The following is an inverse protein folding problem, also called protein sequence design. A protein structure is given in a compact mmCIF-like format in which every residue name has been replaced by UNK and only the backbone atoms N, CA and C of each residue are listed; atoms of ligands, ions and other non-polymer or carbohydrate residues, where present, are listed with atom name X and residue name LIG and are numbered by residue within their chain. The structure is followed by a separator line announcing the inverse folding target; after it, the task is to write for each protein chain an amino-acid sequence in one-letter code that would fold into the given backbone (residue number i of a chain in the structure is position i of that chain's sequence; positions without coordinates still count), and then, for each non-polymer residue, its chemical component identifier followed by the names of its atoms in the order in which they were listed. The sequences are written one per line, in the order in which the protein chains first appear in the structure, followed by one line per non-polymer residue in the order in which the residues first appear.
data_IF_636723942074
#
_entry.id   IF_636723942074
#
_cell.length_a   1.000
_cell.length_b   1.000
_cell.length_c   1.000
_cell.angle_alpha   90.00
_cell.angle_beta   90.00
_cell.angle_gamma   90.00
#
_symmetry.space_group_name_H-M   'P 1'
#
loop_
_entity.id
_entity.type
_entity.pdbx_description
1 polymer ?
#
# COMPACT_ATOMS: atom_id res chain seq x y z
N UNK A 1 -2.15 54.80 38.89
CA UNK A 1 -2.65 53.92 37.60
C UNK A 1 -1.94 52.67 37.61
N UNK A 2 -2.82 51.37 38.47
CA UNK A 2 -2.37 50.08 38.43
C UNK A 2 -2.31 49.64 37.19
N UNK A 3 -0.78 48.90 37.00
CA UNK A 3 -0.73 48.19 35.50
C UNK A 3 -0.56 46.94 35.86
N UNK A 4 -2.09 46.39 35.59
CA UNK A 4 -2.30 44.73 35.77
C UNK A 4 -1.36 44.05 34.91
N UNK A 5 -0.15 43.58 35.20
CA UNK A 5 0.27 42.65 34.64
C UNK A 5 -0.38 41.00 34.37
N UNK A 6 -1.18 40.67 33.19
CA UNK A 6 -1.91 39.74 32.79
C UNK A 6 -0.25 37.99 32.58
N UNK A 7 -0.36 37.42 33.87
CA UNK A 7 0.68 36.26 33.27
C UNK A 7 0.26 35.16 31.83
N UNK A 8 -0.07 35.68 30.84
CA UNK A 8 -0.16 34.97 29.89
C UNK A 8 0.51 34.91 28.89
N UNK A 9 2.00 34.08 29.04
CA UNK A 9 2.62 33.66 28.04
C UNK A 9 2.23 33.99 26.18
N UNK A 10 2.51 34.41 26.05
CA UNK A 10 1.70 34.98 24.52
C UNK A 10 2.60 34.25 23.85
N UNK A 11 1.47 33.24 23.28
CA UNK A 11 2.07 32.05 22.18
C UNK A 11 2.05 32.55 20.81
N UNK A 12 2.90 32.62 19.97
CA UNK A 12 2.27 32.68 18.10
C UNK A 12 2.83 31.48 17.76
N UNK A 13 1.59 31.02 17.08
CA UNK A 13 1.35 30.37 15.92
C UNK A 13 2.43 30.32 14.68
N UNK A 14 3.21 29.85 14.67
CA UNK A 14 3.96 30.07 13.24
C UNK A 14 3.58 28.47 12.33
N UNK A 15 2.94 29.36 11.21
CA UNK A 15 2.70 27.96 10.22
C UNK A 15 3.63 28.28 9.21
N UNK A 16 4.37 26.56 9.14
CA UNK A 16 5.29 26.48 8.50
C UNK A 16 4.18 25.87 7.01
N UNK A 17 4.89 26.60 6.04
CA UNK A 17 3.98 26.20 4.44
C UNK A 17 4.95 25.49 3.82
N UNK A 18 5.91 24.94 3.62
CA UNK A 18 6.50 24.11 2.76
C UNK A 18 7.73 22.98 3.64
N UNK A 19 8.48 21.77 3.29
CA UNK A 19 8.88 21.02 3.42
C UNK A 19 10.19 21.93 4.07
N UNK A 20 10.94 22.64 2.81
CA UNK A 20 12.09 22.73 3.90
C UNK A 20 11.89 23.98 4.47
N UNK A 21 11.03 25.03 5.06
CA UNK A 21 10.50 25.33 6.49
C UNK A 21 10.36 24.38 7.69
N UNK A 22 10.33 23.06 7.48
CA UNK A 22 10.37 22.11 8.45
C UNK A 22 11.60 21.35 8.59
N UNK A 23 12.20 21.34 7.64
CA UNK A 23 13.75 20.38 7.76
C UNK A 23 13.93 21.89 8.21
N UNK A 24 14.34 23.20 8.27
CA UNK A 24 14.74 23.72 8.67
C UNK A 24 14.55 24.24 10.16
N UNK A 25 12.66 23.99 10.66
CA UNK A 25 12.73 24.30 11.93
C UNK A 25 12.70 22.83 13.24
N UNK A 26 12.76 21.83 12.15
CA UNK A 26 12.26 20.86 13.40
C UNK A 26 13.57 20.46 14.00
N UNK A 27 13.75 20.25 15.18
CA UNK A 27 14.71 20.12 15.87
C UNK A 27 14.91 18.45 16.05
N UNK A 28 13.65 17.51 15.76
CA UNK A 28 14.12 15.74 16.04
C UNK A 28 14.44 15.13 14.85
N UNK A 29 14.12 16.85 13.53
CA UNK A 29 14.31 15.85 12.14
C UNK A 29 16.01 16.34 11.67
N UNK A 30 16.84 16.75 12.43
CA UNK A 30 18.15 17.47 12.24
C UNK A 30 19.15 16.29 11.79
N UNK A 31 19.05 15.29 13.04
CA UNK A 31 19.69 14.21 12.87
C UNK A 31 19.52 13.23 11.89
N UNK A 32 18.55 13.12 11.33
CA UNK A 32 17.85 12.22 10.46
C UNK A 32 18.51 12.41 8.95
N UNK A 33 18.48 13.91 8.61
CA UNK A 33 18.42 14.27 7.49
C UNK A 33 19.80 14.78 6.80
N UNK A 34 20.84 14.87 8.00
CA UNK A 34 22.51 14.86 8.04
C UNK A 34 22.86 14.12 6.69
N UNK A 35 21.47 12.74 6.20
CA UNK A 35 22.06 12.06 5.37
C UNK A 35 21.89 11.82 4.42
N UNK A 36 21.10 13.17 4.00
CA UNK A 36 19.92 13.38 3.11
C UNK A 36 20.69 14.38 1.77
N UNK A 37 21.47 14.03 1.02
CA UNK A 37 22.52 14.81 -0.03
C UNK A 37 21.87 16.07 -0.39
N UNK A 38 21.33 16.98 0.07
CA UNK A 38 20.15 17.87 -0.90
C UNK A 38 21.21 19.01 -1.51
N UNK A 39 21.81 18.51 -2.03
CA UNK A 39 22.95 19.31 -2.75
C UNK A 39 22.86 20.75 -3.34
N UNK A 40 22.01 21.51 -2.79
CA UNK A 40 22.26 22.80 -2.58
C UNK A 40 22.18 23.74 -1.64
N UNK A 41 22.27 22.79 -0.39
CA UNK A 41 22.09 23.99 1.18
C UNK A 41 22.40 23.01 2.28
N UNK A 42 23.84 23.01 2.96
CA UNK A 42 24.35 22.43 4.25
C UNK A 42 23.40 23.64 4.83
N UNK A 43 22.61 23.61 6.01
CA UNK A 43 22.78 24.31 7.14
C UNK A 43 23.88 23.32 8.59
N UNK A 44 24.77 23.91 8.86
CA UNK A 44 25.23 23.57 10.33
C UNK A 44 23.98 24.63 11.40
N UNK A 45 24.08 23.71 12.70
CA UNK A 45 23.12 24.07 13.66
C UNK A 45 23.76 25.65 14.01
N UNK A 46 25.46 25.73 13.75
CA UNK A 46 26.21 26.84 13.97
C UNK A 46 25.49 27.95 12.65
N UNK A 47 25.00 27.89 11.52
CA UNK A 47 25.06 28.48 10.71
C UNK A 47 23.12 29.03 10.46
N UNK A 48 22.21 28.44 11.70
CA UNK A 48 21.25 28.49 12.13
C UNK A 48 21.47 29.83 13.04
N UNK A 49 21.95 29.69 13.89
CA UNK A 49 22.24 30.62 15.09
C UNK A 49 22.55 32.26 14.60
N UNK A 50 23.56 31.82 13.49
CA UNK A 50 23.86 32.95 12.89
C UNK A 50 22.52 34.14 12.29
N UNK A 51 21.58 33.14 11.79
CA UNK A 51 20.45 33.72 10.64
C UNK A 51 19.44 34.60 11.52
N UNK A 52 19.58 33.84 13.00
CA UNK A 52 18.15 34.07 13.56
C UNK A 52 18.05 35.05 14.87
N UNK A 53 19.85 35.70 15.16
CA UNK A 53 19.93 36.50 16.33
C UNK A 53 20.30 37.49 16.07
N UNK A 54 19.36 38.75 15.47
CA UNK A 54 19.94 39.92 15.33
C UNK A 54 21.15 40.59 15.73
N UNK A 55 21.15 40.16 17.09
CA UNK A 55 22.12 40.97 17.84
C UNK A 55 23.50 40.39 17.75
N UNK A 56 23.63 39.00 17.44
CA UNK A 56 25.11 37.81 17.42
C UNK A 56 24.94 38.34 15.45
N UNK A 57 24.73 38.74 14.36
CA UNK A 57 24.90 38.63 13.16
C UNK A 57 25.80 39.78 13.43
N UNK A 58 25.09 41.02 14.18
CA UNK A 58 26.52 42.32 14.17
C UNK A 58 27.42 41.87 14.83
N UNK A 59 27.74 40.70 16.10
CA UNK A 59 29.11 40.63 16.36
C UNK A 59 29.85 39.61 15.46
N UNK A 60 29.15 38.58 15.18
CA UNK A 60 29.92 37.86 13.72
C UNK A 60 30.84 38.97 12.71
N UNK A 61 29.43 39.88 12.07
CA UNK A 61 29.67 41.00 10.79
C UNK A 61 30.86 41.58 11.23
N UNK A 62 31.32 41.83 12.34
CA UNK A 62 32.72 42.49 12.64
C UNK A 62 33.60 41.70 13.33
N UNK A 63 33.55 40.49 13.91
CA UNK A 63 34.42 39.23 14.32
C UNK A 63 34.60 39.14 15.67
N UNK A 64 33.57 39.99 16.15
CA UNK A 64 33.51 40.30 17.50
C UNK A 64 33.10 38.67 18.46
N UNK A 65 32.81 37.96 17.98
CA UNK A 65 32.18 36.89 18.81
C UNK A 65 33.18 35.96 19.89
N UNK A 66 32.74 35.30 20.60
CA UNK A 66 33.38 35.29 21.98
C UNK A 66 33.86 33.43 21.83
N UNK A 67 34.91 33.16 22.13
CA UNK A 67 35.40 32.02 21.85
C UNK A 67 34.25 31.23 22.98
N UNK A 68 33.67 29.72 22.33
CA UNK A 68 32.89 29.30 22.89
C UNK A 68 32.96 29.21 24.33
N UNK A 69 34.49 28.65 25.21
CA UNK A 69 34.31 28.51 25.69
C UNK A 69 34.54 29.73 26.90
N UNK A 70 34.63 31.31 26.39
CA UNK A 70 34.68 32.28 27.34
C UNK A 70 33.24 32.73 27.47
N UNK A 71 32.25 32.61 26.68
CA UNK A 71 31.01 32.92 27.01
C UNK A 71 30.43 32.03 27.76
N UNK A 72 30.43 30.83 27.59
CA UNK A 72 29.84 30.04 28.73
C UNK A 72 30.92 30.47 30.03
N UNK A 73 31.67 31.00 30.27
CA UNK A 73 32.13 31.44 31.54
C UNK A 73 32.23 32.42 32.16
N UNK A 74 31.61 33.62 31.08
CA UNK A 74 30.93 34.88 31.42
C UNK A 74 29.28 34.63 31.79
N UNK A 75 28.71 33.99 31.24
CA UNK A 75 27.33 33.24 31.64
C UNK A 75 27.01 32.90 33.12
N UNK A 76 28.19 32.36 33.52
CA UNK A 76 28.34 31.52 34.74
C UNK A 76 29.06 32.79 35.95
N UNK A 77 29.81 33.76 35.55
CA UNK A 77 30.68 34.76 36.46
C UNK A 77 29.06 35.74 36.33
N UNK A 78 28.54 36.05 35.75
CA UNK A 78 27.74 37.42 35.41
C UNK A 78 26.51 36.87 36.08
N UNK A 79 26.18 35.24 36.19
CA UNK A 79 25.29 34.93 37.05
C UNK A 79 24.83 34.61 38.49
N UNK A 80 25.89 34.92 39.34
CA UNK A 80 26.38 35.19 40.59
C UNK A 80 26.01 36.55 41.38
N UNK A 81 26.16 36.80 40.32
CA UNK A 81 26.54 38.69 40.63
C UNK A 81 25.12 39.41 40.47
N UNK A 82 24.47 38.93 39.33
CA UNK A 82 23.35 39.66 39.25
C UNK A 82 22.14 39.62 40.12
N UNK A 83 21.49 41.04 40.73
CA UNK A 83 20.43 41.16 41.49
C UNK A 83 19.26 39.85 41.25
N UNK A 84 18.58 38.96 42.14
CA UNK A 84 17.45 38.11 41.29
C UNK A 84 16.62 38.48 40.77
N UNK A 85 15.87 39.77 40.95
CA UNK A 85 15.25 40.66 39.93
C UNK A 85 15.57 41.11 38.48
N UNK A 86 16.90 40.59 38.30
CA UNK A 86 17.23 40.78 36.74
C UNK A 86 17.45 39.60 36.04
N UNK A 87 17.14 38.86 37.18
CA UNK A 87 17.44 37.22 36.08
C UNK A 87 15.98 36.83 35.96
N UNK A 88 15.34 37.66 36.39
CA UNK A 88 13.81 37.55 35.92
C UNK A 88 13.25 37.92 34.39
N UNK A 89 13.50 39.28 34.62
CA UNK A 89 13.38 40.14 33.93
C UNK A 89 14.38 40.28 32.31
N UNK A 90 15.03 39.43 32.39
CA UNK A 90 15.75 38.98 30.81
C UNK A 90 15.26 37.87 29.54
N UNK A 91 14.08 37.44 30.87
CA UNK A 91 13.24 36.26 29.93
C UNK A 91 11.85 36.77 29.45
N UNK A 92 11.18 38.22 29.73
CA UNK A 92 10.02 38.10 29.75
C UNK A 92 9.76 39.22 28.51
N UNK A 93 10.73 39.10 27.47
CA UNK A 93 10.54 39.82 26.26
C UNK A 93 11.16 39.01 25.43
N UNK A 94 11.83 37.59 25.76
CA UNK A 94 11.85 36.29 24.94
C UNK A 94 10.70 35.52 24.47
N UNK A 95 10.67 35.61 22.85
CA UNK A 95 9.34 34.73 22.79
C UNK A 95 9.68 33.51 22.69
N UNK A 96 8.59 33.07 23.99
CA UNK A 96 8.59 31.66 23.98
C UNK A 96 8.12 30.62 22.98
N UNK A 97 8.90 29.89 22.32
CA UNK A 97 8.05 28.96 20.89
C UNK A 97 7.80 28.02 21.52
N UNK A 98 6.43 27.48 22.13
CA UNK A 98 5.70 26.39 22.88
C UNK A 98 6.21 25.39 22.02
N UNK A 99 6.37 25.19 20.26
CA UNK A 99 6.46 24.23 19.99
C UNK A 99 6.38 24.57 18.28
N UNK A 100 6.95 23.91 17.27
CA UNK A 100 6.80 24.16 15.84
C UNK A 100 5.55 22.49 15.74
N UNK A 101 4.66 23.04 15.12
CA UNK A 101 3.57 22.08 14.60
C UNK A 101 3.79 22.38 13.36
N UNK A 102 4.03 21.33 12.12
CA UNK A 102 3.73 21.08 10.93
C UNK A 102 3.09 20.36 10.38
N UNK A 103 1.95 21.14 9.87
CA UNK A 103 0.68 20.31 9.09
C UNK A 103 1.14 19.37 8.26
N UNK A 104 0.88 18.35 8.80
CA UNK A 104 1.91 17.12 8.66
C UNK A 104 1.11 16.68 7.54
N UNK A 105 -0.04 17.04 6.68
CA UNK A 105 -0.34 16.84 5.12
C UNK A 105 0.79 17.51 4.39
N UNK A 106 1.38 18.95 4.77
CA UNK A 106 2.12 19.64 3.67
C UNK A 106 3.22 19.36 3.87
N UNK A 107 4.55 18.38 5.08
CA UNK A 107 5.21 18.22 5.33
C UNK A 107 5.44 16.89 4.31
N UNK A 108 4.27 15.81 4.41
CA UNK A 108 4.78 14.40 3.88
C UNK A 108 4.15 14.81 2.21
N UNK A 109 3.13 15.17 1.64
CA UNK A 109 2.98 15.21 0.68
C UNK A 109 4.36 15.61 0.07
N UNK A 110 4.55 17.57 -0.06
CA UNK A 110 6.23 17.59 -0.32
C UNK A 110 7.37 16.53 0.02
N UNK A 111 7.30 16.27 1.15
CA UNK A 111 8.69 15.09 1.26
C UNK A 111 8.69 14.11 0.11
N UNK A 112 7.36 13.74 0.14
CA UNK A 112 7.22 12.20 -0.83
C UNK A 112 7.86 12.61 -2.67
N UNK A 113 7.03 14.07 -2.68
CA UNK A 113 7.35 14.45 -4.22
C UNK A 113 8.65 14.91 -4.45
N UNK A 114 9.18 15.60 -3.32
CA UNK A 114 10.70 16.06 -3.15
C UNK A 114 11.93 14.58 -3.47
N UNK A 115 11.33 13.87 -2.60
CA UNK A 115 12.08 12.67 -2.44
C UNK A 115 12.19 11.38 -4.30
N UNK A 116 10.49 11.61 -3.90
CA UNK A 116 10.35 11.02 -5.95
C UNK A 116 10.73 11.97 -7.22
N UNK A 117 10.65 12.92 -7.27
CA UNK A 117 11.56 14.46 -8.10
C UNK A 117 13.37 13.56 -7.94
N UNK A 118 13.72 13.74 -6.71
CA UNK A 118 15.29 13.74 -6.72
C UNK A 118 15.42 12.33 -6.95
N UNK A 119 14.78 11.10 -7.01
CA UNK A 119 14.72 9.99 -7.69
C UNK A 119 15.31 9.64 -8.60
N UNK A 120 13.75 10.39 -9.81
CA UNK A 120 13.69 10.28 -11.12
C UNK A 120 14.72 11.57 -11.76
N UNK A 121 15.06 12.48 -11.23
CA UNK A 121 16.09 13.31 -11.68
C UNK A 121 17.80 12.60 -11.59
N UNK A 122 18.21 11.28 -10.88
CA UNK A 122 19.00 10.77 -10.73
C UNK A 122 19.69 10.12 -11.55
N UNK A 123 20.64 10.08 -12.26
CA UNK A 123 21.40 9.14 -12.99
C UNK A 123 21.40 7.91 -13.03
N UNK A 124 21.53 7.69 -11.41
CA UNK A 124 21.54 5.93 -10.61
C UNK A 124 20.42 6.01 -10.01
N UNK A 125 19.15 5.86 -10.97
CA UNK A 125 17.74 5.76 -10.22
C UNK A 125 17.90 4.51 -8.89
N UNK A 126 18.25 3.19 -9.36
CA UNK A 126 18.27 2.40 -8.01
C UNK A 126 18.78 2.40 -7.43
N UNK A 127 20.03 2.72 -7.19
CA UNK A 127 20.79 2.96 -6.19
C UNK A 127 19.94 4.52 -5.28
N UNK A 128 19.42 4.94 -6.03
CA UNK A 128 18.67 6.60 -4.89
C UNK A 128 17.45 5.58 -4.10
N UNK A 129 16.98 5.05 -5.35
CA UNK A 129 15.45 4.23 -4.01
C UNK A 129 16.25 3.06 -3.80
N UNK A 130 17.52 2.57 -3.23
CA UNK A 130 18.08 1.81 -2.04
C UNK A 130 18.23 2.61 -0.82
N UNK A 131 19.33 3.66 -0.88
CA UNK A 131 18.80 4.80 -0.04
C UNK A 131 18.16 5.41 0.64
N UNK A 132 16.80 5.76 -0.51
CA UNK A 132 15.88 6.49 0.16
C UNK A 132 14.62 5.49 1.18
N UNK A 133 14.62 3.94 0.23
CA UNK A 133 14.30 2.66 1.12
C UNK A 133 14.79 2.56 2.87
N UNK A 134 15.47 3.09 2.97
CA UNK A 134 16.42 2.69 4.35
C UNK A 134 15.09 3.74 5.24
N UNK A 135 15.37 5.18 4.72
CA UNK A 135 14.37 6.37 5.10
C UNK A 135 13.39 6.17 5.05
N UNK A 136 12.54 5.52 4.12
CA UNK A 136 11.29 4.97 4.27
C UNK A 136 10.80 4.29 5.64
N UNK A 137 11.21 3.12 5.75
CA UNK A 137 11.53 2.11 6.91
C UNK A 137 11.41 3.00 8.29
N UNK A 138 11.93 4.03 8.17
CA UNK A 138 12.55 4.98 9.47
C UNK A 138 11.15 5.85 9.83
N UNK A 139 11.16 6.85 8.86
CA UNK A 139 9.65 7.89 8.82
C UNK A 139 8.48 7.60 8.60
N UNK A 140 8.07 6.49 7.86
CA UNK A 140 7.06 6.40 7.29
C UNK A 140 6.02 5.20 7.75
N UNK A 141 6.66 4.75 8.18
CA UNK A 141 6.39 3.42 9.54
C UNK A 141 5.21 4.10 10.44
N UNK A 142 5.74 4.97 11.14
CA UNK A 142 4.80 5.83 12.34
C UNK A 142 4.21 6.89 11.63
N UNK A 143 4.00 6.75 10.31
CA UNK A 143 3.40 7.78 9.58
C UNK A 143 1.93 7.55 8.83
N UNK A 144 1.64 6.49 8.75
CA UNK A 144 0.62 5.27 8.06
C UNK A 144 -0.68 5.62 8.75
N UNK A 145 -0.85 6.53 9.11
CA UNK A 145 -2.70 6.33 9.57
C UNK A 145 -3.75 6.91 7.98
N UNK A 146 -4.50 6.71 8.53
CA UNK A 146 -4.95 6.59 6.56
C UNK A 146 -5.39 7.97 5.70
N UNK A 147 -5.14 8.86 6.61
CA UNK A 147 -5.03 9.83 6.05
C UNK A 147 -4.06 10.03 5.30
N UNK A 148 -2.99 9.16 4.98
CA UNK A 148 -1.95 9.20 4.21
C UNK A 148 -1.95 8.59 3.27
N UNK A 149 -2.90 8.19 2.76
CA UNK A 149 -2.99 6.93 2.01
C UNK A 149 -3.14 7.66 0.16
N UNK A 150 -3.12 8.50 -0.26
CA UNK A 150 -3.01 9.14 -1.40
C UNK A 150 -1.74 9.00 -1.81
N UNK A 151 -0.59 9.49 -0.45
CA UNK A 151 1.20 9.98 -0.89
C UNK A 151 1.29 8.50 -0.66
N UNK A 152 1.48 7.50 -0.11
CA UNK A 152 1.77 5.62 -0.01
C UNK A 152 1.26 5.44 -1.64
N UNK A 153 0.26 5.71 -2.20
CA UNK A 153 -0.11 5.13 -3.25
C UNK A 153 0.93 5.78 -4.57
N UNK A 154 1.04 7.43 -4.14
CA UNK A 154 1.55 8.14 -5.39
C UNK A 154 3.29 8.14 -5.07
N UNK A 155 3.44 6.87 -4.09
CA UNK A 155 5.34 6.98 -4.17
C UNK A 155 5.21 5.58 -4.58
N UNK A 156 4.16 4.76 -4.40
CA UNK A 156 4.50 3.45 -4.77
C UNK A 156 4.03 3.07 -6.17
N UNK A 157 3.28 4.12 -6.78
CA UNK A 157 3.05 4.08 -8.29
C UNK A 157 4.15 4.48 -9.20
N UNK A 158 5.08 5.61 -8.76
CA UNK A 158 6.24 6.08 -9.20
C UNK A 158 7.37 5.33 -8.84
N UNK A 159 7.89 4.89 -7.77
CA UNK A 159 9.30 4.41 -7.51
C UNK A 159 9.11 2.55 -8.16
N UNK A 160 7.83 1.95 -8.26
CA UNK A 160 7.50 0.80 -8.73
C UNK A 160 7.60 1.06 -10.46
N UNK A 161 7.61 1.82 -10.84
CA UNK A 161 7.07 2.12 -12.38
C UNK A 161 9.00 2.90 -12.64
N UNK A 162 9.35 3.33 -11.67
CA UNK A 162 10.90 3.17 -11.86
C UNK A 162 11.94 2.42 -11.58
N UNK A 163 11.31 1.37 -11.34
CA UNK A 163 12.59 -0.11 -11.02
C UNK A 163 11.83 -0.75 -11.98
N UNK A 164 10.95 -0.89 -12.41
CA UNK A 164 10.41 -1.42 -13.64
C UNK A 164 10.89 -0.77 -14.64
N UNK A 165 10.98 0.24 -15.06
CA UNK A 165 11.58 0.83 -16.09
C UNK A 165 12.94 0.33 -15.93
N UNK A 166 13.32 0.59 -15.25
CA UNK A 166 14.86 0.95 -15.36
C UNK A 166 15.33 -0.64 -15.22
N UNK A 167 14.57 -1.92 -15.90
CA UNK A 167 14.54 -2.90 -15.60
C UNK A 167 15.38 -3.82 -14.10
N UNK A 168 15.28 -3.07 -13.10
CA UNK A 168 16.01 -4.02 -12.03
C UNK A 168 15.40 -4.80 -11.77
N UNK A 169 16.87 -5.59 -11.38
CA UNK A 169 16.71 -7.09 -11.14
C UNK A 169 16.97 -7.81 -9.45
N UNK A 170 17.28 -6.81 -8.57
CA UNK A 170 17.45 -6.78 -7.36
C UNK A 170 16.81 -7.17 -6.76
N UNK A 171 15.90 -8.48 -6.64
CA UNK A 171 14.63 -8.96 -5.80
C UNK A 171 14.78 -8.40 -4.20
N UNK A 172 15.69 -8.07 -3.97
CA UNK A 172 15.99 -7.60 -2.54
C UNK A 172 15.44 -6.28 -1.78
N UNK A 173 16.00 -5.50 -2.97
CA UNK A 173 15.74 -3.84 -3.06
C UNK A 173 13.81 -3.54 -3.30
N UNK A 174 13.20 -4.53 -4.82
CA UNK A 174 12.19 -4.54 -4.58
C UNK A 174 10.88 -5.05 -3.32
N UNK A 175 11.83 -6.06 -2.70
CA UNK A 175 10.95 -6.70 -1.66
C UNK A 175 10.99 -6.09 -0.28
N UNK A 176 12.21 -5.31 0.06
CA UNK A 176 12.73 -4.27 1.32
C UNK A 176 11.49 -2.77 0.70
N UNK A 177 11.83 -2.31 -0.59
CA UNK A 177 10.76 -1.51 -1.09
C UNK A 177 9.49 -1.59 -0.65
N UNK A 178 8.84 -2.74 -0.51
CA UNK A 178 7.64 -3.62 -0.45
C UNK A 178 7.04 -3.58 0.63
N UNK A 179 7.95 -3.64 1.83
CA UNK A 179 8.08 -3.82 2.75
C UNK A 179 7.93 -2.63 3.79
N UNK A 180 8.20 -1.10 3.03
CA UNK A 180 8.75 -0.09 3.65
C UNK A 180 7.65 0.65 4.03
N UNK A 181 6.75 0.62 3.05
CA UNK A 181 5.39 1.64 2.55
C UNK A 181 3.97 1.10 3.09
N UNK A 182 3.96 -0.12 3.29
CA UNK A 182 3.00 -0.59 3.47
C UNK A 182 1.99 -1.00 2.22
N UNK A 183 2.30 -2.25 1.41
CA UNK A 183 2.16 -2.62 0.21
C UNK A 183 0.57 -3.53 -0.12
N UNK A 184 0.07 -4.06 0.92
CA UNK A 184 -1.78 -4.31 1.15
C UNK A 184 -2.24 -3.02 1.04
N UNK A 185 -1.81 -1.57 1.30
CA UNK A 185 -2.76 -0.96 1.13
C UNK A 185 -2.67 -0.07 -0.57
N UNK A 186 -1.50 -0.16 -0.75
CA UNK A 186 -1.21 -0.01 -2.36
C UNK A 186 -2.36 -0.91 -3.09
N UNK A 187 -2.02 -2.44 -2.79
CA UNK A 187 -2.65 -2.98 -3.68
C UNK A 187 -3.88 -2.95 -3.58
N UNK A 188 -4.71 -2.59 -2.15
CA UNK A 188 -5.74 -2.44 -2.28
C UNK A 188 -6.78 -1.02 -2.68
N UNK A 189 -6.13 0.00 -3.04
CA UNK A 189 -6.50 1.06 -4.16
C UNK A 189 -6.46 1.41 -5.59
N UNK A 190 -5.44 0.28 -6.15
CA UNK A 190 -4.84 0.15 -7.05
C UNK A 190 -4.93 -0.87 -7.95
N UNK A 191 -5.47 -1.00 -9.12
CA UNK A 191 -5.10 -1.58 -10.72
C UNK A 191 -4.30 -1.12 -11.00
N UNK A 192 -3.04 -2.04 -11.20
CA UNK A 192 -2.05 -2.17 -12.01
C UNK A 192 -1.16 -3.45 -12.19
N UNK A 193 -2.18 -3.92 -13.39
CA UNK A 193 -1.39 -5.92 -13.54
C UNK A 193 -0.19 -5.78 -14.34
N UNK A 194 0.33 -5.21 -14.99
CA UNK A 194 1.60 -4.85 -14.79
C UNK A 194 2.93 -4.72 -13.94
N UNK A 195 2.84 -3.41 -13.20
CA UNK A 195 3.41 -3.35 -12.00
C UNK A 195 3.27 -4.61 -10.81
N UNK A 196 1.64 -5.49 -10.75
CA UNK A 196 1.86 -6.26 -10.23
C UNK A 196 2.50 -7.39 -10.29
N UNK A 197 2.62 -7.55 -11.75
CA UNK A 197 3.17 -8.87 -12.21
C UNK A 197 5.16 -9.18 -11.86
N UNK A 198 5.36 -7.60 -11.50
CA UNK A 198 6.75 -7.28 -11.75
C UNK A 198 7.23 -7.37 -10.45
N UNK A 199 6.25 -7.05 -9.12
CA UNK A 199 6.23 -7.03 -7.67
C UNK A 199 6.35 -8.82 -7.35
N UNK A 200 4.94 -9.31 -8.04
CA UNK A 200 4.87 -11.01 -7.58
C UNK A 200 6.44 -11.41 -8.42
N UNK A 201 6.88 -11.91 -9.10
CA UNK A 201 8.06 -11.85 -9.70
C UNK A 201 8.99 -12.06 -8.89
N UNK A 202 9.40 -11.06 -8.20
CA UNK A 202 10.24 -10.57 -7.37
C UNK A 202 9.97 -11.17 -5.68
N UNK A 203 8.79 -10.95 -5.23
CA UNK A 203 8.22 -11.83 -4.21
C UNK A 203 8.27 -13.43 -4.13
N UNK A 204 8.06 -14.15 -5.53
CA UNK A 204 8.43 -15.43 -5.59
C UNK A 204 9.82 -15.94 -5.58
N UNK A 205 10.74 -15.08 -5.79
CA UNK A 205 12.14 -15.26 -6.05
C UNK A 205 12.50 -15.63 -4.46
N UNK A 206 12.27 -14.51 -4.16
CA UNK A 206 12.40 -14.44 -2.10
C UNK A 206 11.59 -15.03 -1.39
N UNK A 207 10.62 -15.99 -2.37
CA UNK A 207 9.63 -16.99 -1.62
C UNK A 207 8.69 -16.12 -0.51
N UNK A 208 8.51 -14.80 -0.71
CA UNK A 208 7.32 -14.54 -0.28
C UNK A 208 5.75 -14.42 -0.47
N UNK A 209 5.12 -14.41 0.45
CA UNK A 209 3.72 -14.47 -0.19
C UNK A 209 2.64 -13.35 0.16
N UNK A 210 2.58 -12.98 -0.63
CA UNK A 210 1.64 -11.68 -0.69
C UNK A 210 0.48 -11.72 0.48
N UNK A 211 0.00 -13.19 0.78
CA UNK A 211 -0.86 -13.46 2.10
C UNK A 211 -0.03 -12.86 3.19
N UNK A 212 1.57 -12.87 3.78
CA UNK A 212 2.17 -12.42 4.73
C UNK A 212 1.85 -10.85 4.95
N UNK A 213 0.93 -10.04 4.25
CA UNK A 213 0.71 -8.75 4.01
C UNK A 213 -0.71 -8.51 3.94
N UNK A 214 -1.69 -8.77 3.61
CA UNK A 214 -2.73 -8.89 3.45
C UNK A 214 -3.79 -10.11 4.17
N UNK A 215 -4.69 -9.49 5.06
CA UNK A 215 -5.46 -10.00 6.18
C UNK A 215 -6.35 -10.51 5.15
N UNK A 216 -7.24 -9.57 3.80
CA UNK A 216 -8.13 -9.90 3.15
C UNK A 216 -7.95 -10.77 1.67
N UNK A 217 -8.85 -11.65 1.32
CA UNK A 217 -8.45 -12.28 0.32
C UNK A 217 -8.19 -11.39 -0.60
N UNK A 218 -7.16 -11.41 -1.74
CA UNK A 218 -6.60 -10.45 -2.46
C UNK A 218 -7.51 -10.78 -3.70
N UNK A 219 -7.76 -11.86 -4.31
CA UNK A 219 -8.53 -12.53 -5.33
C UNK A 219 -10.00 -11.75 -5.35
N UNK A 220 -10.82 -11.87 -4.12
CA UNK A 220 -12.05 -11.93 -3.78
C UNK A 220 -11.95 -9.92 -3.31
N UNK A 221 -11.17 -9.44 -3.36
CA UNK A 221 -10.92 -8.01 -3.19
C UNK A 221 -10.81 -7.36 -4.33
N UNK A 222 -10.16 -7.98 -5.19
CA UNK A 222 -10.31 -7.06 -7.14
C UNK A 222 -11.78 -7.14 -7.57
N UNK A 223 -12.32 -8.91 -7.44
CA UNK A 223 -13.67 -8.54 -7.80
C UNK A 223 -14.43 -7.58 -7.34
N UNK A 224 -14.46 -7.73 -5.83
CA UNK A 224 -15.51 -6.03 -5.26
C UNK A 224 -14.66 -5.12 -5.72
N UNK A 225 -14.08 -4.62 -5.73
CA UNK A 225 -13.68 -3.32 -5.84
C UNK A 225 -13.58 -2.87 -7.70
N UNK A 226 -13.67 -3.76 -8.17
CA UNK A 226 -13.67 -4.00 -9.86
C UNK A 226 -12.02 -3.81 -10.87
N UNK A 227 -11.23 -4.32 -9.63
CA UNK A 227 -9.75 -4.33 -9.94
C UNK A 227 -9.34 -5.64 -10.76
N UNK A 228 -10.17 -5.96 -12.16
CA UNK A 228 -10.36 -7.40 -12.99
C UNK A 228 -9.12 -7.43 -13.34
N UNK A 229 -8.25 -6.55 -13.73
CA UNK A 229 -7.05 -6.48 -14.40
C UNK A 229 -5.68 -7.07 -13.90
N UNK A 230 -6.22 -7.39 -12.22
CA UNK A 230 -4.96 -7.44 -11.19
C UNK A 230 -5.26 -9.26 -11.15
N UNK A 231 -6.54 -9.95 -11.44
CA UNK A 231 -6.75 -11.07 -10.91
C UNK A 231 -6.08 -12.45 -11.91
N UNK A 232 -6.05 -11.58 -13.19
CA UNK A 232 -5.34 -12.53 -13.74
C UNK A 232 -3.52 -12.81 -13.06
N UNK A 233 -2.92 -11.44 -12.83
CA UNK A 233 -1.74 -11.88 -12.29
C UNK A 233 -1.29 -12.56 -10.71
N UNK A 234 -2.42 -12.21 -9.76
CA UNK A 234 -2.30 -12.80 -8.98
C UNK A 234 -2.81 -14.60 -8.91
N UNK A 235 -4.02 -14.68 -9.54
CA UNK A 235 -4.33 -16.15 -10.21
C UNK A 235 -2.66 -17.15 -10.65
N UNK A 236 -2.21 -16.44 -11.58
CA UNK A 236 -0.96 -16.66 -12.58
C UNK A 236 -0.06 -17.34 -10.93
N UNK A 237 0.38 -16.30 -10.54
CA UNK A 237 1.70 -16.90 -9.44
C UNK A 237 0.79 -17.28 -8.13
N UNK A 238 -0.74 -17.93 -8.22
CA UNK A 238 -1.00 -19.13 -7.47
C UNK A 238 -1.61 -18.91 -6.30
N UNK A 239 -1.32 -17.19 -6.09
CA UNK A 239 -2.61 -16.91 -4.76
C UNK A 239 -3.48 -17.56 -5.21
N UNK A 240 -4.01 -18.45 -4.22
CA UNK A 240 -5.28 -19.15 -4.31
C UNK A 240 -6.32 -18.05 -3.73
N UNK A 241 -7.39 -18.26 -4.28
CA UNK A 241 -8.53 -17.91 -3.81
C UNK A 241 -9.14 -18.20 -2.41
N UNK A 242 -8.46 -18.12 -1.68
CA UNK A 242 -8.92 -18.77 -0.04
C UNK A 242 -9.79 -18.27 0.37
N UNK A 243 -10.27 -19.00 1.35
CA UNK A 243 -11.36 -18.59 2.00
C UNK A 243 -11.76 -18.34 3.61
N UNK A 244 -10.46 -18.22 3.96
CA UNK A 244 -10.27 -18.32 5.43
C UNK A 244 -10.88 -17.15 5.90
N UNK A 245 -10.58 -16.19 4.92
CA UNK A 245 -10.88 -14.51 5.40
C UNK A 245 -11.91 -14.04 4.14
N UNK A 246 -12.90 -14.47 3.99
CA UNK A 246 -14.08 -14.14 3.71
C UNK A 246 -15.31 -13.44 4.68
N UNK A 247 -15.27 -12.37 4.09
CA UNK A 247 -16.00 -11.05 4.58
C UNK A 247 -16.95 -10.97 3.84
N UNK A 248 -18.00 -11.00 4.63
CA UNK A 248 -19.77 -11.03 4.51
C UNK A 248 -20.22 -9.96 4.11
N UNK A 249 -19.83 -8.95 4.80
CA UNK A 249 -19.98 -7.66 5.00
C UNK A 249 -20.20 -6.44 3.76
N UNK A 250 -19.62 -6.97 2.83
CA UNK A 250 -19.50 -6.53 1.72
C UNK A 250 -21.12 -6.49 0.31
N UNK A 251 -21.42 -7.67 0.96
CA UNK A 251 -22.70 -8.18 0.10
C UNK A 251 -24.25 -7.67 0.42
N UNK A 252 -24.26 -6.75 1.73
CA UNK A 252 -25.77 -6.09 2.14
C UNK A 252 -26.99 -7.47 2.15
N UNK A 253 -27.85 -6.95 1.23
CA UNK A 253 -28.86 -8.33 1.52
C UNK A 253 -28.66 -9.58 1.06
N UNK A 254 -27.22 -9.70 0.20
CA UNK A 254 -27.39 -10.86 -0.83
C UNK A 254 -26.40 -11.61 0.84
N UNK A 255 -26.39 -11.13 1.63
CA UNK A 255 -25.04 -11.86 2.89
C UNK A 255 -25.54 -12.30 3.89
N UNK A 256 -27.12 -11.57 4.32
CA UNK A 256 -27.70 -12.16 4.85
C UNK A 256 -28.66 -13.09 4.36
N UNK A 257 -28.57 -13.50 3.47
CA UNK A 257 -29.69 -14.66 2.68
C UNK A 257 -28.27 -15.94 2.82
N UNK A 258 -26.64 -15.24 2.52
CA UNK A 258 -25.70 -16.35 2.13
C UNK A 258 -25.63 -17.13 4.02
N UNK A 259 -25.72 -16.06 4.79
CA UNK A 259 -25.38 -16.42 6.28
C UNK A 259 -26.18 -16.84 6.50
N UNK A 260 -27.65 -17.50 6.00
CA UNK A 260 -28.70 -17.65 6.49
C UNK A 260 -28.77 -18.80 5.87
N UNK A 261 -28.59 -19.18 4.45
CA UNK A 261 -28.25 -21.23 4.36
C UNK A 261 -26.70 -21.30 4.31
N UNK A 262 -26.16 -20.11 5.54
CA UNK A 262 -24.71 -21.32 5.94
C UNK A 262 -25.02 -21.55 7.14
N UNK A 263 -26.04 -20.84 7.97
CA UNK A 263 -26.41 -21.62 9.54
C UNK A 263 -27.15 -22.63 9.19
N UNK A 264 -27.86 -22.73 8.77
CA UNK A 264 -28.69 -24.02 8.24
C UNK A 264 -27.73 -25.38 7.80
N UNK A 265 -26.86 -25.15 7.27
CA UNK A 265 -26.12 -25.67 6.68
C UNK A 265 -26.13 -26.57 5.27
N UNK A 266 -26.85 -25.89 4.68
CA UNK A 266 -27.29 -25.68 3.06
C UNK A 266 -26.40 -25.70 1.98
N UNK A 267 -25.02 -25.29 2.26
CA UNK A 267 -24.21 -24.60 1.47
C UNK A 267 -22.47 -24.67 2.88
N UNK A 268 -21.29 -24.87 2.16
CA UNK A 268 -20.60 -25.18 3.03
C UNK A 268 -19.86 -23.28 2.68
N UNK A 269 -18.94 -22.33 3.49
CA UNK A 269 -18.33 -21.69 3.09
C UNK A 269 -17.56 -22.09 2.04
N UNK A 270 -16.62 -22.79 1.84
CA UNK A 270 -16.14 -22.35 0.27
C UNK A 270 -17.68 -22.43 -1.06
N UNK A 271 -18.52 -22.93 -1.00
CA UNK A 271 -19.87 -23.28 -1.48
C UNK A 271 -20.12 -21.13 -1.97
N UNK A 272 -20.62 -20.59 -0.30
CA UNK A 272 -20.83 -19.45 -0.45
C UNK A 272 -20.11 -18.47 -1.03
N UNK A 273 -18.57 -18.55 -0.60
CA UNK A 273 -17.39 -17.73 -1.75
C UNK A 273 -17.65 -17.99 -2.94
N UNK A 274 -17.96 -18.90 -3.30
CA UNK A 274 -17.74 -19.02 -5.03
C UNK A 274 -18.76 -18.27 -5.84
N UNK A 275 -19.94 -18.29 -5.13
CA UNK A 275 -21.16 -18.15 -5.32
C UNK A 275 -21.69 -16.53 -4.95
N UNK A 276 -20.83 -16.58 -4.12
CA UNK A 276 -20.57 -14.27 -3.77
C UNK A 276 -19.82 -13.70 -5.14
N UNK A 277 -18.97 -14.14 -5.25
CA UNK A 277 -18.06 -13.88 -6.40
C UNK A 277 -19.19 -13.84 -7.87
N UNK A 278 -19.64 -15.67 -8.22
CA UNK A 278 -20.31 -15.17 -9.27
C UNK A 278 -21.64 -14.26 -9.04
N UNK A 279 -22.07 -13.62 -8.03
CA UNK A 279 -23.00 -12.69 -8.11
C UNK A 279 -22.47 -11.07 -8.32
N UNK A 280 -21.13 -10.79 -8.00
CA UNK A 280 -20.48 -10.00 -8.13
C UNK A 280 -20.06 -9.52 -9.61
N UNK A 281 -19.87 -10.90 -10.47
CA UNK A 281 -19.47 -10.94 -11.77
C UNK A 281 -20.89 -10.61 -12.58
N UNK A 282 -21.92 -10.70 -11.97
CA UNK A 282 -23.33 -10.86 -12.39
C UNK A 282 -23.25 -9.59 -12.20
N UNK A 283 -23.87 -9.26 -11.11
CA UNK A 283 -24.08 -7.61 -11.11
C UNK A 283 -23.23 -6.53 -11.82
N UNK A 284 -21.65 -6.88 -12.21
CA UNK A 284 -20.81 -6.21 -13.01
C UNK A 284 -20.51 -6.49 -13.99
N UNK A 285 -21.24 -7.61 -14.85
CA UNK A 285 -20.64 -8.00 -16.49
C UNK A 285 -20.70 -7.06 -17.47
N UNK A 286 -21.18 -5.82 -17.37
CA UNK A 286 -20.66 -4.68 -18.34
C UNK A 286 -19.37 -4.12 -18.17
N UNK A 287 -18.86 -4.31 -17.24
CA UNK A 287 -17.52 -3.37 -16.83
C UNK A 287 -16.33 -4.31 -17.77
N UNK A 288 -15.47 -3.30 -18.22
CA UNK A 288 -14.20 -4.53 -19.14
C UNK A 288 -13.45 -5.10 -18.08
N UNK A 289 -12.72 -6.16 -18.76
CA UNK A 289 -12.01 -7.02 -18.17
C UNK A 289 -12.44 -8.01 -17.08
N UNK A 290 -13.85 -8.19 -16.81
CA UNK A 290 -14.69 -8.85 -15.93
C UNK A 290 -14.66 -10.46 -16.51
N UNK A 291 -15.26 -10.70 -17.33
CA UNK A 291 -15.16 -11.82 -18.35
C UNK A 291 -13.74 -12.59 -18.48
N UNK A 292 -12.90 -11.77 -18.31
CA UNK A 292 -11.91 -12.29 -18.30
C UNK A 292 -11.22 -13.04 -17.15
N UNK A 293 -11.24 -12.18 -15.95
CA UNK A 293 -10.83 -12.30 -14.50
C UNK A 293 -11.68 -13.53 -13.99
N UNK A 294 -12.91 -13.52 -14.29
CA UNK A 294 -14.04 -14.52 -14.09
C UNK A 294 -13.66 -15.59 -14.85
N UNK A 295 -13.13 -15.71 -15.85
CA UNK A 295 -12.66 -17.09 -16.87
C UNK A 295 -11.52 -17.50 -15.98
N UNK A 296 -10.29 -16.60 -15.74
CA UNK A 296 -9.33 -17.00 -14.97
C UNK A 296 -9.37 -17.57 -13.85
N UNK A 297 -10.18 -16.86 -13.07
CA UNK A 297 -11.06 -17.63 -11.87
C UNK A 297 -11.25 -18.78 -12.02
N UNK A 298 -12.00 -18.99 -12.84
CA UNK A 298 -12.87 -20.51 -12.69
C UNK A 298 -12.18 -21.67 -13.13
N UNK A 299 -10.89 -21.42 -13.79
CA UNK A 299 -9.84 -21.81 -14.05
C UNK A 299 -9.15 -22.40 -13.42
N UNK A 300 -8.92 -21.74 -12.45
CA UNK A 300 -8.03 -21.97 -11.19
C UNK A 300 -9.18 -22.90 -10.01
N UNK A 301 -9.79 -23.25 -10.04
CA UNK A 301 -11.31 -23.68 -9.17
C UNK A 301 -11.42 -24.67 -9.08
N UNK A 302 -11.50 -26.03 -8.41
CA UNK A 302 -11.55 -27.64 -8.72
C UNK A 302 -12.62 -27.68 -8.66
N UNK A 303 -13.57 -26.79 -7.89
CA UNK A 303 -15.09 -26.63 -7.70
C UNK A 303 -16.03 -26.14 -8.95
N UNK A 304 -16.95 -27.39 -9.25
CA UNK A 304 -18.30 -27.25 -9.95
C UNK A 304 -18.71 -25.48 -10.62
N UNK A 305 -19.19 -25.53 -11.43
CA UNK A 305 -19.85 -24.09 -11.65
C UNK A 305 -21.28 -23.78 -11.01
N UNK A 306 -21.55 -22.62 -10.43
CA UNK A 306 -23.06 -22.51 -9.79
C UNK A 306 -24.20 -23.19 -10.85
N UNK A 307 -25.03 -23.41 -10.22
CA UNK A 307 -26.22 -24.18 -11.07
C UNK A 307 -27.04 -23.47 -11.32
N UNK A 308 -28.19 -23.18 -11.99
CA UNK A 308 -29.30 -22.30 -12.53
C UNK A 308 -30.47 -22.94 -10.53
N UNK A 309 -30.91 -24.30 -10.60
CA UNK A 309 -31.50 -24.61 -9.92
C UNK A 309 -30.80 -24.33 -8.34
N UNK A 310 -29.56 -24.10 -8.34
CA UNK A 310 -29.16 -23.79 -6.64
C UNK A 310 -28.97 -22.37 -6.98
N UNK A 311 -28.89 -21.41 -7.51
CA UNK A 311 -28.93 -20.26 -7.94
C UNK A 311 -30.13 -20.04 -7.35
N UNK A 312 -31.16 -20.37 -7.83
CA UNK A 312 -32.63 -20.23 -7.59
C UNK A 312 -33.08 -20.50 -6.56
N UNK A 313 -32.71 -21.34 -5.62
CA UNK A 313 -32.81 -21.77 -4.74
C UNK A 313 -32.31 -21.01 -3.60
N UNK A 314 -30.93 -20.68 -3.70
CA UNK A 314 -30.07 -19.71 -2.96
C UNK A 314 -30.95 -18.99 -2.80
N UNK A 315 -30.96 -17.81 -3.65
CA UNK A 315 -31.65 -16.64 -3.85
C UNK A 315 -33.01 -16.21 -4.25
N UNK A 316 -34.09 -17.31 -4.03
CA UNK A 316 -35.61 -17.22 -3.91
C UNK A 316 -35.31 -15.66 -3.23
N UNK A 317 -36.57 -15.18 -3.51
CA UNK A 317 -36.83 -14.45 -2.48
C UNK A 317 -36.15 -12.89 -2.74
N UNK A 318 -34.69 -12.92 -2.97
CA UNK A 318 -34.14 -12.03 -2.96
C UNK A 318 -33.94 -10.90 -4.41
N UNK A 319 -34.27 -12.29 -5.06
CA UNK A 319 -34.23 -11.18 -6.98
C UNK A 319 -35.63 -12.15 -7.43
N UNK A 320 -35.94 -11.18 -7.80
CA UNK A 320 -37.48 -11.51 -8.98
C UNK A 320 -37.03 -12.69 -10.28
N UNK A 321 -37.87 -13.32 -10.23
CA UNK A 321 -37.39 -14.79 -11.08
C UNK A 321 -37.33 -14.54 -12.42
N UNK A 322 -37.02 -13.47 -13.14
CA UNK A 322 -36.49 -12.88 -14.19
C UNK A 322 -34.94 -12.58 -14.31
N UNK A 323 -34.89 -11.97 -13.13
CA UNK A 323 -33.00 -12.12 -13.01
C UNK A 323 -32.60 -13.38 -12.19
N UNK A 324 -33.73 -13.95 -11.27
CA UNK A 324 -32.74 -15.76 -11.15
C UNK A 324 -32.65 -16.74 -12.45
N UNK A 325 -33.37 -16.35 -13.34
CA UNK A 325 -33.18 -16.84 -14.86
C UNK A 325 -32.09 -16.59 -15.70
N UNK A 326 -32.00 -15.21 -15.66
CA UNK A 326 -30.75 -14.54 -16.43
C UNK A 326 -29.49 -14.92 -15.51
N UNK A 327 -29.48 -14.97 -14.30
CA UNK A 327 -28.39 -15.87 -13.52
C UNK A 327 -28.00 -17.19 -13.92
N UNK A 328 -29.30 -17.38 -14.09
CA UNK A 328 -28.94 -19.31 -14.29
C UNK A 328 -28.46 -19.25 -15.80
N UNK A 329 -29.18 -18.53 -17.63
CA UNK A 329 -28.34 -18.29 -18.37
C UNK A 329 -27.00 -18.13 -18.19
N UNK A 330 -26.20 -16.73 -17.82
CA UNK A 330 -25.02 -17.03 -17.61
C UNK A 330 -24.11 -18.28 -17.12
N UNK A 331 -24.72 -18.63 -15.86
CA UNK A 331 -24.00 -19.96 -15.32
C UNK A 331 -23.89 -21.11 -16.52
N UNK A 332 -24.79 -21.55 -17.17
CA UNK A 332 -24.93 -22.17 -18.13
C UNK A 332 -23.63 -22.01 -19.58
N UNK A 333 -23.77 -20.68 -19.72
CA UNK A 333 -22.92 -20.33 -20.74
C UNK A 333 -21.27 -20.26 -20.30
N UNK A 334 -21.20 -20.09 -19.24
CA UNK A 334 -19.87 -20.32 -18.40
C UNK A 334 -18.80 -21.61 -18.57
N UNK A 335 -20.37 -22.80 -18.63
CA UNK A 335 -19.71 -24.43 -18.54
C UNK A 335 -19.22 -24.88 -20.22
N UNK A 336 -19.85 -24.05 -20.92
CA UNK A 336 -19.25 -24.61 -22.52
C UNK A 336 -17.92 -23.93 -23.08
N UNK A 337 -17.25 -23.70 -22.02
CA UNK A 337 -15.68 -23.38 -22.60
C UNK A 337 -14.92 -24.54 -22.64
N UNK A 338 -15.58 -25.98 -24.01
CA UNK A 338 -14.52 -26.97 -23.84
C UNK A 338 -14.59 -28.25 -23.19
N UNK A 339 -16.14 -28.87 -22.80
CA UNK A 339 -16.06 -30.01 -22.59
C UNK A 339 -17.62 -29.91 -22.91
N UNK A 340 -17.30 -31.22 -23.42
CA UNK A 340 -18.75 -31.95 -24.36
C UNK A 340 -19.79 -31.98 -23.25
N UNK A 341 -21.36 -31.50 -23.73
CA UNK A 341 -22.44 -32.51 -23.41
C UNK A 341 -22.21 -32.95 -22.09
N UNK A 342 -23.13 -32.67 -21.46
CA UNK A 342 -24.80 -32.66 -20.60
C UNK A 342 -24.61 -32.01 -19.12
N UNK A 343 -25.33 -30.76 -19.52
CA UNK A 343 -25.89 -29.92 -18.23
C UNK A 343 -26.72 -30.78 -17.67
N UNK A 344 -26.73 -31.58 -16.93
CA UNK A 344 -27.94 -31.46 -15.75
C UNK A 344 -27.51 -32.01 -14.07
N UNK A 345 -27.46 -31.51 -13.53
CA UNK A 345 -26.90 -31.46 -12.17
C UNK A 345 -25.12 -31.28 -11.78
N UNK A 346 -24.83 -30.20 -11.21
CA UNK A 346 -23.67 -30.01 -10.36
C UNK A 346 -22.66 -31.38 -10.64
N UNK A 347 -22.51 -31.52 -12.02
CA UNK A 347 -21.66 -32.51 -12.67
C UNK A 347 -19.86 -31.75 -12.24
N UNK A 348 -19.11 -32.78 -11.91
CA UNK A 348 -17.74 -32.49 -11.30
C UNK A 348 -17.00 -31.91 -12.25
N UNK A 349 -15.95 -31.26 -11.94
CA UNK A 349 -14.70 -30.73 -13.06
C UNK A 349 -14.53 -32.03 -14.46
N UNK A 350 -13.76 -31.62 -15.27
CA UNK A 350 -13.23 -32.47 -16.00
C UNK A 350 -12.02 -33.45 -14.93
N UNK A 351 -12.02 -34.56 -15.32
CA UNK A 351 -10.35 -35.06 -15.23
C UNK A 351 -9.58 -34.31 -15.73
N UNK A 352 -8.93 -33.56 -16.68
CA UNK A 352 -8.90 -32.32 -17.19
C UNK A 352 -8.13 -31.18 -16.47
N UNK A 353 -9.47 -30.98 -15.89
CA UNK A 353 -9.49 -29.35 -14.94
C UNK A 353 -9.17 -29.98 -13.60
N UNK A 354 -8.85 -30.89 -13.17
CA UNK A 354 -8.96 -31.42 -11.99
C UNK A 354 -7.40 -31.46 -11.76
N UNK A 355 -6.74 -31.93 -12.95
CA UNK A 355 -5.29 -32.22 -13.43
C UNK A 355 -4.60 -30.67 -13.04
N UNK A 356 -5.41 -29.79 -14.09
CA UNK A 356 -4.21 -28.69 -13.88
C UNK A 356 -4.61 -27.90 -12.63
N UNK A 357 -5.72 -27.87 -11.53
CA UNK A 357 -5.63 -27.57 -10.24
C UNK A 357 -4.58 -28.23 -9.22
N UNK A 358 -4.50 -29.45 -9.47
CA UNK A 358 -3.54 -30.36 -8.56
C UNK A 358 -1.83 -29.90 -9.15
N UNK A 359 -1.73 -30.14 -9.99
CA UNK A 359 -0.43 -29.74 -10.78
C UNK A 359 0.24 -28.62 -10.35
N UNK A 360 -0.75 -27.03 -10.51
CA UNK A 360 -0.77 -25.66 -9.88
C UNK A 360 -0.12 -25.83 -8.94
N UNK A 361 -0.96 -26.23 -7.97
CA UNK A 361 -1.00 -26.71 -6.95
C UNK A 361 0.10 -26.67 -6.49
N UNK A 362 0.72 -28.01 -6.71
CA UNK A 362 2.21 -28.62 -7.10
C UNK A 362 3.36 -27.77 -6.82
N UNK A 363 2.80 -26.78 -8.21
CA UNK A 363 4.01 -25.51 -8.66
C UNK A 363 4.34 -24.54 -7.49
N UNK A 364 2.65 -24.07 -7.02
CA UNK A 364 2.41 -23.04 -6.55
C UNK A 364 3.64 -23.51 -4.58
N UNK A 365 3.24 -24.71 -4.59
CA UNK A 365 4.12 -24.59 -3.11
C UNK A 365 5.15 -25.04 -3.36
N UNK A 366 6.05 -25.36 -4.18
CA UNK A 366 7.62 -24.62 -4.34
C UNK A 366 8.01 -23.73 -4.83
N UNK A 367 7.26 -22.44 -4.80
CA UNK A 367 7.44 -20.76 -5.70
C UNK A 367 7.70 -21.21 -7.13
N UNK A 368 7.03 -22.04 -7.84
CA UNK A 368 7.58 -22.13 -9.22
C UNK A 368 6.48 -21.57 -10.45
N UNK A 369 5.34 -20.99 -9.91
CA UNK A 369 4.24 -20.54 -10.87
C UNK A 369 4.52 -19.18 -11.10
N UNK A 370 4.54 -18.51 -12.52
CA UNK A 370 4.25 -19.38 -13.51
C UNK A 370 5.56 -20.22 -14.33
N UNK A 371 6.67 -19.77 -13.99
CA UNK A 371 7.75 -20.04 -14.98
C UNK A 371 8.13 -21.55 -14.51
N UNK A 372 8.20 -22.17 -13.65
CA UNK A 372 7.95 -23.82 -13.23
C UNK A 372 7.11 -24.35 -14.71
N UNK A 373 6.15 -24.14 -14.92
CA UNK A 373 5.17 -24.85 -16.14
C UNK A 373 6.31 -25.05 -17.51
N UNK A 374 6.79 -23.99 -17.86
CA UNK A 374 7.89 -24.19 -18.86
C UNK A 374 8.82 -25.19 -18.55
N UNK A 375 9.18 -25.53 -17.48
CA UNK A 375 10.53 -26.76 -17.19
C UNK A 375 9.57 -27.84 -17.35
N UNK A 376 8.43 -28.20 -17.09
CA UNK A 376 7.89 -29.62 -17.17
C UNK A 376 7.85 -30.15 -18.50
N UNK A 377 8.45 -30.89 -18.68
CA UNK A 377 8.60 -32.26 -19.79
C UNK A 377 7.22 -32.25 -20.27
N UNK A 378 6.29 -31.42 -21.01
CA UNK A 378 4.73 -31.57 -21.32
C UNK A 378 4.93 -30.96 -22.44
N UNK A 379 3.30 -31.55 -23.67
CA UNK A 379 3.64 -30.54 -24.82
C UNK A 379 2.95 -29.48 -24.14
N UNK A 380 3.75 -28.37 -25.59
CA UNK A 380 3.41 -27.56 -25.63
C UNK A 380 1.51 -26.07 -25.57
N UNK A 381 1.08 -27.13 -26.02
CA UNK A 381 -0.89 -26.54 -25.66
C UNK A 381 -1.11 -26.75 -24.35
N UNK A 382 -0.69 -28.02 -23.43
CA UNK A 382 -0.45 -28.06 -22.10
C UNK A 382 0.13 -27.65 -21.58
N UNK A 383 1.29 -26.39 -21.44
CA UNK A 383 1.68 -25.29 -20.81
C UNK A 383 0.85 -24.50 -20.79
N UNK A 384 0.60 -23.91 -22.28
CA UNK A 384 -0.29 -22.80 -22.18
C UNK A 384 -1.75 -23.03 -21.50
N UNK A 385 -2.16 -24.37 -20.96
CA UNK A 385 -3.59 -24.78 -20.49
C UNK A 385 -3.25 -24.65 -19.18
N UNK A 386 -1.68 -24.68 -18.55
CA UNK A 386 -1.94 -24.74 -17.10
C UNK A 386 -1.58 -23.17 -16.74
N UNK A 387 -0.99 -22.29 -17.63
CA UNK A 387 -0.29 -20.85 -17.48
C UNK A 387 -1.75 -20.32 -17.77
N UNK A 388 -2.75 -20.48 -17.71
CA UNK A 388 -4.41 -20.23 -17.72
C UNK A 388 -4.41 -19.35 -19.08
N UNK A 389 -3.86 -19.93 -20.13
CA UNK A 389 -4.01 -19.25 -21.63
C UNK A 389 -5.28 -19.68 -22.40
N UNK A 390 -5.34 -18.98 -23.43
CA UNK A 390 -6.41 -19.43 -24.20
C UNK A 390 -5.71 -20.34 -25.14
#
# INVERSE_FOLDING_TARGET
MEILFTGEIQYRIIELRTAWEVALHSSIVHSSLDYLDFSTQIFTQEGFRKFHNSWREILYRFHLDLPKGLETNLKKEFARDLPKCFAEMSNENALHLEGFYVEYDLYSINLARDVVSTIESAVDKVGMVRRYTEIFQIHFSDVMDDDNLCLVTYMYDRILLLLYESNCTDSDLVVDFIHSLDFHQWFLERENPILLRYVLKHMQIKRHDIRDYSPMAPVFHCFQNSFYGNVRPLLEYGIDPDLDVFDFEAFGVLETKLRAVLGIGMISERRAYLLSIFCLVYRNRTRDGIHEAHTVFWRTVPDPYPTCPEICVIFRGSFRQSRLNRMGEMAASLSDEGTEHIMSKGTPRSLRHLSRTVVRDCLNLNYQLPGGIWHLDIPKHLKHYLNLEI
#
